data_IF_495949633150
#
_entry.id   IF_495949633150
#
_cell.length_a   1.000
_cell.length_b   1.000
_cell.length_c   1.000
_cell.angle_alpha   90.00
_cell.angle_beta   90.00
_cell.angle_gamma   90.00
#
_symmetry.space_group_name_H-M   'P 1'
#
loop_
_entity.id
_entity.type
_entity.pdbx_description
1 polymer ?
#
# COMPACT_ATOMS: atom_id res chain seq x y z
N UNK A 1 -10.63 13.55 -6.75
CA UNK A 1 -9.38 13.17 -6.40
C UNK A 1 -8.86 14.93 -6.15
N UNK A 2 -8.17 15.89 -5.34
CA UNK A 2 -7.39 17.29 -5.51
C UNK A 2 -6.11 16.82 -6.10
N UNK A 3 -5.76 17.35 -6.95
CA UNK A 3 -4.90 17.28 -7.96
C UNK A 3 -3.14 17.57 -6.74
N UNK A 4 -3.07 17.98 -5.59
CA UNK A 4 -2.35 17.48 -5.13
C UNK A 4 -1.94 16.54 -4.25
N UNK A 5 -3.34 15.91 -3.93
CA UNK A 5 -3.39 14.72 -3.18
C UNK A 5 -3.54 13.44 -4.73
N UNK A 6 -3.93 13.86 -6.49
CA UNK A 6 -3.56 13.00 -6.63
C UNK A 6 -2.22 12.80 -6.96
N UNK A 7 -1.05 13.93 -6.90
CA UNK A 7 0.41 14.26 -7.17
C UNK A 7 0.98 13.33 -6.36
N UNK A 8 0.92 13.73 -5.05
CA UNK A 8 0.61 12.58 -3.97
C UNK A 8 0.92 11.40 -4.00
N UNK A 9 0.12 10.73 -4.28
CA UNK A 9 -0.19 9.15 -4.83
C UNK A 9 0.37 8.91 -5.58
N UNK A 10 0.78 9.57 -7.06
CA UNK A 10 1.82 9.29 -7.96
C UNK A 10 2.98 8.82 -7.73
N UNK A 11 3.48 10.17 -7.06
CA UNK A 11 4.96 10.29 -6.23
C UNK A 11 5.22 8.91 -5.55
N UNK A 12 4.17 8.66 -4.72
CA UNK A 12 4.56 7.52 -3.83
C UNK A 12 3.98 5.93 -4.18
N UNK A 13 3.68 5.93 -6.07
CA UNK A 13 4.04 4.67 -6.54
C UNK A 13 2.60 4.37 -6.17
N UNK A 14 1.17 5.01 -5.77
CA UNK A 14 -0.15 4.70 -5.83
C UNK A 14 -0.32 4.46 -4.34
N UNK A 15 0.17 5.02 -3.61
CA UNK A 15 0.50 4.87 -2.03
C UNK A 15 0.64 6.22 -1.19
N UNK A 16 0.15 6.78 -0.42
CA UNK A 16 0.23 7.67 0.45
C UNK A 16 -0.24 7.58 1.83
N UNK A 17 0.52 8.40 2.69
CA UNK A 17 0.62 8.37 4.09
C UNK A 17 -0.14 9.30 5.11
N UNK A 18 -0.89 9.03 5.88
CA UNK A 18 -1.20 10.06 6.68
C UNK A 18 -0.51 11.14 7.15
N UNK A 19 0.64 10.97 7.83
CA UNK A 19 1.84 11.91 8.09
C UNK A 19 2.19 12.64 6.59
N UNK A 20 2.63 12.25 5.72
CA UNK A 20 2.85 12.77 4.48
C UNK A 20 1.68 13.53 3.73
N UNK A 21 0.41 13.01 4.01
CA UNK A 21 -0.93 13.78 3.19
C UNK A 21 -0.80 14.80 4.01
N UNK A 22 -0.75 15.04 5.49
CA UNK A 22 -1.15 16.59 6.01
C UNK A 22 -0.36 17.34 6.46
N UNK A 23 1.11 17.27 5.73
CA UNK A 23 2.07 18.76 5.50
C UNK A 23 1.49 19.26 4.14
N UNK A 24 1.07 18.35 3.21
CA UNK A 24 0.33 19.34 2.11
C UNK A 24 -0.65 19.70 1.49
N UNK A 25 -1.83 18.63 2.39
CA UNK A 25 -3.35 19.02 2.20
C UNK A 25 -4.42 18.89 3.62
N UNK A 26 -5.38 19.51 3.51
CA UNK A 26 -6.29 19.34 4.53
C UNK A 26 -6.55 18.07 4.94
N UNK A 27 -6.77 17.53 6.44
CA UNK A 27 -7.22 16.13 7.03
C UNK A 27 -8.22 15.68 6.14
N UNK A 28 -9.27 16.79 5.88
CA UNK A 28 -10.69 16.34 4.90
C UNK A 28 -10.76 15.64 4.41
N UNK A 29 -9.50 16.44 3.28
CA UNK A 29 -9.24 16.39 1.67
C UNK A 29 -8.75 13.97 1.81
N UNK A 30 -8.43 14.00 2.60
CA UNK A 30 -7.99 12.50 2.35
C UNK A 30 -9.66 11.48 2.74
N UNK A 31 -10.41 12.32 3.80
CA UNK A 31 -11.08 11.54 3.91
C UNK A 31 -12.93 11.77 2.89
N UNK A 32 -12.22 12.63 2.12
CA UNK A 32 -13.27 13.14 1.10
C UNK A 32 -12.71 12.14 -0.11
N UNK A 33 -11.48 11.87 -0.57
CA UNK A 33 -11.13 10.84 -0.98
C UNK A 33 -11.62 9.68 -0.91
N UNK A 34 -11.42 8.74 0.43
CA UNK A 34 -12.02 7.75 0.34
C UNK A 34 -13.64 7.79 0.74
N UNK A 35 -14.38 8.59 1.15
CA UNK A 35 -15.95 8.52 0.99
C UNK A 35 -16.28 8.40 -0.39
N UNK A 36 -15.05 9.06 -1.58
CA UNK A 36 -15.49 8.97 -3.12
C UNK A 36 -15.18 7.61 -3.89
N UNK A 37 -14.74 6.80 -2.74
CA UNK A 37 -13.91 5.40 -3.23
C UNK A 37 -12.58 5.66 -4.34
N UNK A 38 -12.22 7.10 -4.06
CA UNK A 38 -10.73 7.22 -4.81
C UNK A 38 -9.49 6.70 -4.08
N UNK A 39 -9.57 6.78 -2.91
CA UNK A 39 -8.41 5.87 -2.01
C UNK A 39 -9.27 5.08 -0.72
N UNK A 40 -8.71 4.25 -0.98
CA UNK A 40 -8.61 3.04 0.44
C UNK A 40 -7.77 2.68 1.44
N UNK A 41 -7.88 2.77 2.21
CA UNK A 41 -7.21 2.76 4.29
C UNK A 41 -6.79 1.25 3.70
N UNK A 42 -5.75 1.02 3.48
CA UNK A 42 -4.75 -0.14 3.51
C UNK A 42 -4.42 -1.10 4.92
N UNK A 43 -3.84 0.19 5.77
CA UNK A 43 -3.42 -0.20 6.83
C UNK A 43 -3.72 1.38 7.89
N UNK A 44 -3.92 1.13 9.25
CA UNK A 44 -3.74 2.50 10.06
C UNK A 44 -2.60 3.61 9.35
N UNK A 45 -3.54 4.73 9.22
CA UNK A 45 -2.51 5.76 8.26
C UNK A 45 -1.79 5.62 6.88
N UNK A 46 -2.09 4.46 6.46
CA UNK A 46 -2.14 4.40 5.15
C UNK A 46 -3.13 4.31 3.89
N UNK A 47 -2.95 4.78 2.82
CA UNK A 47 -4.15 4.93 2.03
C UNK A 47 -3.28 4.35 0.62
N UNK A 48 -4.01 3.83 -0.41
CA UNK A 48 -3.94 3.33 -1.60
C UNK A 48 -5.13 3.93 -2.66
N UNK A 49 -4.52 4.04 -3.78
CA UNK A 49 -5.34 4.35 -5.05
C UNK A 49 -6.53 3.30 -5.36
N UNK A 50 -7.47 3.16 -5.21
CA UNK A 50 -8.84 2.41 -5.03
C UNK A 50 -8.74 1.59 -6.57
N UNK A 51 -7.78 2.25 -7.69
CA UNK A 51 -7.98 1.37 -8.89
C UNK A 51 -6.85 0.11 -8.37
N UNK A 52 -6.32 0.19 -7.61
CA UNK A 52 -5.09 -0.79 -7.15
C UNK A 52 -5.40 -2.11 -6.67
N UNK A 53 -6.28 -1.58 -6.03
CA UNK A 53 -7.25 -3.01 -4.74
C UNK A 53 -8.27 -3.89 -6.32
N UNK A 54 -7.26 -4.60 -6.50
CA UNK A 54 -8.11 -5.39 -7.15
C UNK A 54 -9.23 -6.65 -6.44
N UNK A 55 -10.40 -7.39 -7.28
CA UNK A 55 -10.59 -8.66 -6.66
C UNK A 55 -12.26 -8.08 -6.11
N UNK A 56 -12.53 -9.31 -5.39
CA UNK A 56 -14.89 -8.55 -4.93
C UNK A 56 -14.05 -8.10 -3.21
N UNK A 57 -15.14 -7.02 -3.13
CA UNK A 57 -15.57 -6.64 -1.98
C UNK A 57 -15.39 -7.62 -0.65
N UNK A 58 -14.85 -7.81 0.48
CA UNK A 58 -15.04 -8.24 1.63
C UNK A 58 -13.79 -9.44 1.73
N UNK A 59 -12.69 -9.35 1.13
CA UNK A 59 -11.63 -9.85 1.71
C UNK A 59 -10.58 -8.29 2.14
N UNK A 60 -9.90 -8.29 3.06
CA UNK A 60 -8.64 -7.65 3.43
C UNK A 60 -8.37 -6.84 2.47
N UNK A 61 -7.93 -5.50 2.43
CA UNK A 61 -7.44 -4.78 1.16
C UNK A 61 -5.79 -5.53 1.24
N UNK A 62 -5.31 -5.77 2.07
CA UNK A 62 -3.96 -6.37 1.49
C UNK A 62 -3.71 -7.15 0.85
N UNK A 63 -5.18 -8.54 0.77
CA UNK A 63 -4.97 -9.49 -0.17
C UNK A 63 -5.33 -9.26 -1.43
N UNK A 64 -5.94 -8.08 -1.92
CA UNK A 64 -6.23 -7.49 -2.75
C UNK A 64 -5.47 -6.16 -3.64
N UNK A 65 -4.02 -6.41 -3.15
CA UNK A 65 -3.39 -5.61 -3.66
C UNK A 65 -2.56 -6.48 -4.06
N UNK A 66 -1.79 -6.27 -5.27
CA UNK A 66 -0.16 -6.95 -5.59
C UNK A 66 0.73 -7.27 -4.31
N UNK A 67 0.83 -8.52 -4.42
CA UNK A 67 1.89 -8.58 -3.17
C UNK A 67 3.12 -7.41 -3.09
N UNK A 68 3.82 -6.58 -4.37
CA UNK A 68 5.24 -5.60 -3.86
C UNK A 68 4.56 -4.59 -3.37
N UNK A 69 2.86 -3.92 -3.68
CA UNK A 69 1.89 -2.99 -3.01
C UNK A 69 1.84 -3.47 -1.79
N UNK A 70 1.09 -4.33 -0.99
CA UNK A 70 0.85 -5.27 0.20
C UNK A 70 2.10 -4.68 0.73
N UNK A 71 3.47 -4.88 0.60
CA UNK A 71 4.69 -4.79 1.46
C UNK A 71 5.14 -3.45 1.23
N UNK A 72 4.73 -2.89 0.12
CA UNK A 72 5.29 -1.51 0.22
C UNK A 72 3.98 -0.88 1.07
N UNK A 73 3.18 -1.06 1.29
CA UNK A 73 2.01 -0.36 2.48
C UNK A 73 2.44 -0.97 3.74
N UNK A 74 2.68 -1.84 4.24
CA UNK A 74 3.49 -2.82 5.33
C UNK A 74 4.79 -2.08 5.51
N UNK A 75 5.68 -1.77 5.16
CA UNK A 75 6.85 -0.81 5.14
C UNK A 75 6.44 0.55 5.47
N UNK A 76 5.97 1.29 4.56
CA UNK A 76 4.95 2.47 4.86
C UNK A 76 4.78 2.92 6.37
N UNK A 77 3.63 2.09 6.68
CA UNK A 77 2.84 1.60 7.95
C UNK A 77 4.38 1.51 8.73
N UNK A 78 5.02 0.82 8.95
CA UNK A 78 6.35 0.74 9.59
C UNK A 78 6.82 1.53 10.26
N UNK A 79 7.45 2.68 9.32
CA UNK A 79 7.54 3.95 9.38
C UNK A 79 8.84 3.79 10.16
N UNK A 80 9.83 3.06 9.83
CA UNK A 80 11.12 2.47 9.95
C UNK A 80 11.40 2.39 11.78
N UNK A 81 9.98 2.09 12.64
CA UNK A 81 9.79 1.21 13.84
C UNK A 81 9.59 -0.48 13.62
N UNK A 82 9.77 -0.89 13.07
CA UNK A 82 9.48 -2.34 12.04
C UNK A 82 11.07 -3.25 11.35
N UNK A 83 10.64 -4.07 12.08
CA UNK A 83 11.95 -5.19 11.65
C UNK A 83 11.56 -6.19 11.00
N UNK A 84 12.40 -6.59 9.95
CA UNK A 84 11.95 -7.87 8.75
C UNK A 84 12.75 -9.06 9.40
N UNK A 85 11.80 -10.03 9.50
CA UNK A 85 12.77 -11.04 10.17
C UNK A 85 11.82 -12.82 9.23
N UNK A 86 12.79 -13.60 9.45
CA UNK A 86 12.47 -15.10 8.62
C UNK A 86 12.85 -14.87 7.17
N UNK A 87 11.72 -15.16 6.74
CA UNK A 87 11.30 -15.34 5.28
C UNK A 87 11.34 -13.47 4.79
N UNK A 88 11.15 -12.67 5.22
CA UNK A 88 10.78 -11.25 4.51
C UNK A 88 12.08 -10.51 4.77
N UNK A 89 12.90 -10.86 5.91
CA UNK A 89 14.70 -10.43 5.58
C UNK A 89 15.48 -10.97 4.81
N UNK A 90 15.21 -12.95 4.85
CA UNK A 90 15.86 -13.13 3.44
C UNK A 90 15.58 -12.76 2.08
N UNK A 91 13.71 -12.38 1.46
CA UNK A 91 13.60 -12.03 1.11
C UNK A 91 14.24 -10.64 0.19
N UNK A 92 14.53 -9.53 1.66
CA UNK A 92 15.21 -8.59 0.91
C UNK A 92 16.54 -8.22 0.96
N UNK A 93 17.33 -9.77 0.69
CA UNK A 93 19.00 -10.22 1.00
C UNK A 93 18.87 -10.71 -0.35
N UNK A 94 17.59 -11.34 -1.22
CA UNK A 94 17.93 -12.21 -1.98
C UNK A 94 18.26 -13.47 -2.20
N UNK A 95 17.95 -13.74 -0.57
CA UNK A 95 18.38 -14.89 0.31
C UNK A 95 17.47 -15.89 0.16
N UNK A 96 16.08 -15.94 -0.70
CA UNK A 96 14.90 -16.31 -0.35
C UNK A 96 14.95 -17.87 -1.93
N UNK A 97 15.10 -18.81 -2.17
CA UNK A 97 14.94 -19.63 -3.55
C UNK A 97 13.39 -19.32 -3.61
N UNK A 98 13.48 -18.64 -5.29
CA UNK A 98 12.31 -18.08 -5.66
C UNK A 98 11.47 -19.80 -5.99
N UNK A 99 10.49 -20.23 -4.92
CA UNK A 99 9.62 -21.39 -5.37
C UNK A 99 9.09 -20.44 -6.96
N UNK A 100 10.16 -21.30 -7.88
CA UNK A 100 9.18 -21.99 -9.50
C UNK A 100 8.42 -23.02 -9.19
N UNK A 101 6.97 -22.70 -8.73
CA UNK A 101 6.30 -23.17 -9.10
C UNK A 101 5.97 -23.62 -10.60
N UNK A 102 6.55 -24.69 -11.08
CA UNK A 102 6.99 -25.07 -12.43
C UNK A 102 5.27 -26.34 -12.27
N UNK A 103 4.28 -25.59 -12.40
CA UNK A 103 3.43 -26.60 -12.55
C UNK A 103 3.63 -27.77 -14.02
N UNK A 104 3.78 -28.97 -13.21
CA UNK A 104 3.87 -30.14 -14.32
C UNK A 104 2.43 -30.87 -14.60
N UNK A 105 2.92 -30.41 -16.07
CA UNK A 105 1.17 -30.51 -17.00
C UNK A 105 1.50 -32.15 -17.19
#
# INVERSE_FOLDING_TARGET
MNSVLRELVDLGGGLVTLGTARQVVPSWTLQQACRNGELVRALPEVFVAAHLVLGRPGAPVLSRLDPAMSRRAALAWAGGHGALSHLSALAVWGLHPEVLVTSCT
#
